data_IF_772332338798
#
_entry.id   IF_772332338798
#
_cell.length_a   1.000
_cell.length_b   1.000
_cell.length_c   1.000
_cell.angle_alpha   90.00
_cell.angle_beta   90.00
_cell.angle_gamma   90.00
#
_symmetry.space_group_name_H-M   'P 1'
#
loop_
_entity.id
_entity.type
_entity.pdbx_description
1 polymer ?
#
# COMPACT_ATOMS: atom_id res chain seq x y z
N UNK A 1 12.86 28.89 13.81
CA UNK A 1 11.71 27.80 13.63
C UNK A 1 12.07 27.15 12.57
N UNK A 2 12.71 25.77 12.61
CA UNK A 2 13.17 25.23 11.41
C UNK A 2 12.96 23.72 11.51
N UNK A 3 12.12 23.16 11.14
CA UNK A 3 11.80 21.92 11.15
C UNK A 3 12.32 21.27 9.92
N UNK A 4 13.76 20.96 9.34
CA UNK A 4 14.19 20.45 8.59
C UNK A 4 13.22 19.19 8.31
N UNK A 5 12.72 18.61 7.41
CA UNK A 5 12.42 17.41 7.14
C UNK A 5 13.31 16.21 6.94
N UNK A 6 13.89 15.02 7.36
CA UNK A 6 14.66 13.87 6.74
C UNK A 6 14.25 13.73 5.51
N UNK A 7 15.71 13.54 4.55
CA UNK A 7 16.02 13.52 3.57
C UNK A 7 15.34 11.86 3.05
N UNK A 8 15.09 11.58 1.97
CA UNK A 8 14.25 10.08 1.76
C UNK A 8 15.64 9.67 0.75
N UNK A 9 15.60 8.14 1.33
CA UNK A 9 16.79 7.20 1.23
C UNK A 9 16.47 6.49 0.08
N UNK A 10 17.65 6.69 -0.41
CA UNK A 10 18.51 6.54 -2.21
C UNK A 10 18.47 5.38 -2.42
N UNK A 11 18.69 3.81 -1.50
CA UNK A 11 18.92 2.59 -2.23
C UNK A 11 17.26 1.65 -1.33
N UNK A 12 16.59 2.24 -0.94
CA UNK A 12 15.22 1.74 -0.63
C UNK A 12 14.39 1.79 -2.14
N UNK A 13 14.09 0.04 -2.75
CA UNK A 13 12.99 0.06 -4.41
C UNK A 13 11.88 0.50 -3.83
N UNK A 14 11.66 0.98 -2.83
CA UNK A 14 10.23 2.13 -1.75
C UNK A 14 10.86 2.80 -1.26
N UNK A 15 10.83 4.29 -0.69
CA UNK A 15 11.47 5.54 0.21
C UNK A 15 10.69 5.06 1.56
N UNK A 16 11.45 5.51 2.95
CA UNK A 16 10.98 5.29 3.97
C UNK A 16 9.91 6.36 4.79
N UNK A 17 9.15 6.77 3.62
CA UNK A 17 7.62 7.35 3.35
C UNK A 17 6.50 6.87 3.77
N UNK A 18 7.27 5.08 3.04
CA UNK A 18 6.25 4.14 3.06
C UNK A 18 5.05 3.78 3.97
N UNK A 19 5.14 3.89 5.32
CA UNK A 19 4.18 3.57 6.26
C UNK A 19 4.19 4.78 7.39
N UNK A 20 4.03 5.84 7.53
CA UNK A 20 4.42 6.40 8.73
C UNK A 20 2.83 6.37 9.56
N UNK A 21 1.89 5.65 8.61
CA UNK A 21 0.58 4.93 9.57
C UNK A 21 -0.25 4.08 8.36
N UNK A 22 0.59 3.26 7.17
CA UNK A 22 -0.62 3.14 6.43
C UNK A 22 -0.50 3.49 5.31
N UNK A 23 -0.46 4.93 5.06
CA UNK A 23 -0.35 5.53 3.50
C UNK A 23 0.13 6.69 3.96
N UNK A 24 1.74 7.04 3.36
CA UNK A 24 2.11 8.67 3.35
C UNK A 24 2.24 8.19 1.68
N UNK A 25 0.91 8.37 1.06
CA UNK A 25 1.05 8.94 -0.09
C UNK A 25 0.77 10.49 0.04
N UNK A 26 0.52 11.13 1.06
CA UNK A 26 0.68 12.53 1.19
C UNK A 26 1.14 13.59 -0.08
N UNK A 27 2.16 12.94 -0.28
CA UNK A 27 2.76 13.56 -1.55
C UNK A 27 2.54 13.43 -3.21
N UNK A 28 1.49 11.70 -3.02
CA UNK A 28 1.11 11.87 -4.41
C UNK A 28 -0.53 12.31 -4.40
N UNK A 29 -0.26 13.52 -5.35
CA UNK A 29 -1.76 14.38 -5.59
C UNK A 29 -2.21 13.90 -6.80
N UNK A 30 -4.08 13.78 -6.61
CA UNK A 30 -4.53 13.66 -7.77
C UNK A 30 -5.17 12.28 -8.18
N UNK A 31 -5.02 11.93 -9.15
CA UNK A 31 -5.32 10.76 -9.76
C UNK A 31 -4.11 9.44 -9.74
N UNK A 32 -3.38 10.06 -9.38
CA UNK A 32 -1.86 8.37 -8.82
C UNK A 32 -2.70 8.04 -7.33
N UNK A 33 -3.12 8.65 -6.67
CA UNK A 33 -3.81 8.26 -5.58
C UNK A 33 -4.39 7.43 -5.56
N UNK A 34 -5.49 7.58 -6.70
CA UNK A 34 -6.60 6.83 -6.85
C UNK A 34 -6.57 5.08 -7.08
N UNK A 35 -5.94 5.04 -7.89
CA UNK A 35 -5.00 4.08 -8.63
C UNK A 35 -4.38 3.07 -7.68
N UNK A 36 -3.39 4.19 -6.81
CA UNK A 36 -2.59 3.23 -5.89
C UNK A 36 -3.89 2.38 -4.77
N UNK A 37 -4.51 3.36 -4.85
CA UNK A 37 -5.92 2.85 -3.44
C UNK A 37 -6.43 1.58 -4.52
N UNK A 38 -7.26 1.83 -5.51
CA UNK A 38 -7.81 0.45 -6.15
C UNK A 38 -6.86 -0.47 -5.94
N UNK A 39 -5.45 -0.13 -6.67
CA UNK A 39 -4.53 -1.79 -6.35
C UNK A 39 -4.54 -1.99 -5.24
N UNK A 40 -4.24 -1.24 -4.34
CA UNK A 40 -4.07 -2.27 -2.84
C UNK A 40 -5.43 -2.68 -2.51
N UNK A 41 -7.03 -2.16 -2.58
CA UNK A 41 -8.01 -3.42 -2.56
C UNK A 41 -8.44 -4.01 -3.39
N UNK A 42 -7.72 -4.13 -4.93
CA UNK A 42 -7.72 -5.59 -5.67
C UNK A 42 -6.65 -6.43 -4.72
N UNK A 43 -5.31 -6.12 -4.93
CA UNK A 43 -4.56 -6.95 -3.62
C UNK A 43 -5.09 -7.75 -3.20
N UNK A 44 -5.37 -6.77 -1.75
CA UNK A 44 -6.11 -7.36 -0.68
C UNK A 44 -7.49 -8.35 -1.02
N UNK A 45 -8.44 -7.94 -1.93
CA UNK A 45 -9.42 -8.76 -2.51
C UNK A 45 -9.22 -10.00 -3.21
N UNK A 46 -8.19 -10.42 -3.98
CA UNK A 46 -7.60 -11.13 -4.52
C UNK A 46 -6.70 -12.18 -3.78
N UNK A 47 -6.08 -11.85 -2.26
CA UNK A 47 -6.25 -12.82 -1.34
C UNK A 47 -6.92 -13.49 -0.37
N UNK A 48 -7.91 -12.35 0.13
CA UNK A 48 -8.90 -12.71 0.18
C UNK A 48 -9.67 -14.36 -0.36
N UNK A 49 -10.05 -13.26 -1.62
CA UNK A 49 -10.89 -14.50 -2.05
C UNK A 49 -10.26 -15.85 -2.52
N UNK A 50 -9.26 -16.18 -2.33
CA UNK A 50 -7.89 -16.98 -2.12
C UNK A 50 -7.86 -17.92 -0.92
N UNK A 51 -8.42 -17.39 -0.35
CA UNK A 51 -8.09 -17.89 1.13
C UNK A 51 -9.72 -18.26 1.05
N UNK A 52 -10.84 -17.97 0.82
CA UNK A 52 -12.19 -18.57 1.04
C UNK A 52 -12.63 -19.81 -0.27
N UNK A 53 -11.96 -19.18 -1.62
CA UNK A 53 -11.73 -21.11 -2.50
C UNK A 53 -11.34 -21.92 -1.77
N UNK A 54 -10.19 -22.15 -1.14
CA UNK A 54 -9.11 -22.81 -0.64
C UNK A 54 -9.91 -23.26 0.48
N UNK A 55 -10.54 -22.92 1.76
CA UNK A 55 -11.33 -22.92 2.64
C UNK A 55 -12.62 -23.34 1.90
N UNK A 56 -12.87 -23.34 1.20
CA UNK A 56 -14.25 -24.12 0.77
C UNK A 56 -13.98 -25.48 0.01
N UNK A 57 -12.70 -25.53 -0.87
CA UNK A 57 -11.82 -26.76 -1.65
C UNK A 57 -11.95 -27.59 0.12
N UNK A 58 -11.49 -27.33 0.68
CA UNK A 58 -10.84 -27.81 1.92
C UNK A 58 -12.10 -29.10 2.62
N UNK A 59 -13.84 -28.15 2.94
CA UNK A 59 -14.77 -28.46 3.41
C UNK A 59 -15.73 -29.18 3.02
N UNK A 60 -15.25 -29.10 1.22
CA UNK A 60 -16.12 -29.66 0.37
C UNK A 60 -15.65 -31.29 0.33
#
# INVERSE_FOLDING_TARGET
MAKRAKEPISWLPVDSRIFPHIFSFGHVKGTARLFLQIEMVLSVGVVVGTLIVVVLKFFQ
#
